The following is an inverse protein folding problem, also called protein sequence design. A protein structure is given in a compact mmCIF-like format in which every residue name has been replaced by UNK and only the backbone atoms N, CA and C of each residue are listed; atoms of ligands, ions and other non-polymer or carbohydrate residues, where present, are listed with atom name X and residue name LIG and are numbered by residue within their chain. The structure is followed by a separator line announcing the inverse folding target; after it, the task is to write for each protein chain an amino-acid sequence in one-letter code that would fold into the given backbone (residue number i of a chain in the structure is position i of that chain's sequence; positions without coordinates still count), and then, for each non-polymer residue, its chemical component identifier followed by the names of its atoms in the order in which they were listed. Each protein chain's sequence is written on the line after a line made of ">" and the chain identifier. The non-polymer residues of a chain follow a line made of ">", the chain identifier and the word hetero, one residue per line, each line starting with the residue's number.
data_IF_215135578498
#
_entry.id   IF_215135578498
#
_cell.length_a   1.000
_cell.length_b   1.000
_cell.length_c   1.000
_cell.angle_alpha   90.00
_cell.angle_beta   90.00
_cell.angle_gamma   90.00
#
_symmetry.space_group_name_H-M   'P 1'
#
loop_
_entity.id
_entity.type
_entity.pdbx_description
1 polymer ?
#
# COMPACT_ATOMS: atom_id res chain seq x y z
N UNK A 1 4.51 29.29 1.31
CA UNK A 1 4.56 28.03 0.26
C UNK A 1 5.15 27.22 0.22
N UNK A 2 4.23 25.53 0.68
CA UNK A 2 4.86 24.66 0.98
C UNK A 2 5.74 24.02 0.01
N UNK A 3 6.67 23.78 -1.19
CA UNK A 3 7.26 23.14 -1.83
C UNK A 3 7.28 22.00 -2.06
N UNK A 4 5.68 21.61 -2.48
CA UNK A 4 5.23 20.27 -2.65
C UNK A 4 6.24 18.87 -2.89
N UNK A 5 6.91 18.65 -3.00
CA UNK A 5 7.45 17.40 -3.11
C UNK A 5 7.41 16.29 -4.13
N UNK A 6 7.63 16.47 -5.60
CA UNK A 6 6.79 15.24 -5.96
C UNK A 6 7.87 14.63 -6.49
N UNK A 7 7.12 12.90 -7.43
CA UNK A 7 8.24 12.31 -7.41
C UNK A 7 8.64 12.92 -9.14
N UNK A 8 9.89 12.46 -9.73
CA UNK A 8 10.45 12.86 -10.72
C UNK A 8 9.93 11.71 -11.99
N UNK A 9 10.25 11.93 -13.47
CA UNK A 9 9.49 11.21 -14.22
C UNK A 9 10.37 9.75 -14.12
N UNK A 10 11.51 9.79 -13.80
CA UNK A 10 12.68 8.87 -13.39
C UNK A 10 12.29 7.82 -11.75
N UNK A 11 11.91 8.36 -10.79
CA UNK A 11 11.36 7.69 -9.79
C UNK A 11 10.06 6.98 -9.83
N UNK A 12 8.96 7.46 -10.91
CA UNK A 12 7.70 6.84 -10.92
C UNK A 12 8.00 5.85 -12.18
N UNK A 13 8.84 5.82 -13.33
CA UNK A 13 9.56 4.77 -13.23
C UNK A 13 9.60 3.61 -13.01
N UNK A 14 10.82 4.16 -12.09
CA UNK A 14 11.16 2.74 -11.01
C UNK A 14 10.14 2.58 -10.26
N UNK A 15 9.75 3.22 -9.53
CA UNK A 15 8.19 2.98 -8.39
C UNK A 15 6.77 2.09 -9.29
N UNK A 16 6.57 1.90 -10.11
CA UNK A 16 6.26 1.05 -11.58
C UNK A 16 7.02 -0.23 -11.46
N UNK A 17 8.14 -0.08 -11.78
CA UNK A 17 9.07 -1.45 -12.30
C UNK A 17 9.31 -2.35 -10.58
N UNK A 18 9.21 -1.50 -9.46
CA UNK A 18 9.65 -2.24 -7.97
C UNK A 18 8.07 -2.25 -7.78
N UNK A 19 6.70 -2.10 -7.71
CA UNK A 19 5.60 -2.43 -7.89
C UNK A 19 5.18 -3.82 -8.59
N UNK A 20 5.72 -3.58 -9.72
CA UNK A 20 5.13 -4.80 -10.56
C UNK A 20 5.93 -6.24 -9.96
N UNK A 21 6.95 -5.83 -9.18
CA UNK A 21 8.19 -6.92 -8.59
C UNK A 21 7.68 -7.18 -7.05
N UNK A 22 6.61 -6.50 -6.28
CA UNK A 22 6.56 -6.55 -5.24
C UNK A 22 4.96 -7.45 -5.35
N UNK A 23 3.77 -7.15 -6.40
CA UNK A 23 2.92 -7.63 -7.22
C UNK A 23 2.72 -7.72 -8.69
N UNK A 24 2.65 -8.73 -8.97
CA UNK A 24 2.51 -9.10 -10.34
C UNK A 24 1.37 -9.15 -10.83
N UNK A 25 1.16 -9.22 -12.02
CA UNK A 25 -0.56 -9.29 -12.49
C UNK A 25 -0.19 -10.73 -12.23
N UNK A 26 -1.79 -11.20 -12.46
CA UNK A 26 -2.42 -12.96 -11.87
C UNK A 26 -2.99 -12.98 -13.11
N UNK A 27 -2.76 -14.20 -14.08
CA UNK A 27 -3.97 -14.60 -15.04
C UNK A 27 -5.31 -15.16 -14.46
N UNK A 28 -4.61 -16.13 -13.06
CA UNK A 28 -5.34 -17.41 -12.62
C UNK A 28 -6.69 -16.29 -11.70
N UNK A 29 -5.97 -14.81 -11.07
CA UNK A 29 -7.33 -14.02 -10.63
C UNK A 29 -7.97 -13.18 -11.50
N UNK A 30 -7.58 -12.93 -12.95
CA UNK A 30 -7.84 -11.85 -13.86
C UNK A 30 -7.34 -10.30 -13.54
N UNK A 31 -6.55 -10.83 -12.14
CA UNK A 31 -5.83 -8.76 -11.61
C UNK A 31 -4.97 -8.68 -12.18
N UNK A 32 -4.73 -7.27 -12.47
CA UNK A 32 -3.78 -6.44 -12.61
C UNK A 32 -2.58 -6.72 -11.59
N UNK A 33 -1.18 -6.60 -11.86
CA UNK A 33 -0.14 -6.04 -11.31
C UNK A 33 -0.29 -4.68 -10.57
N UNK A 34 0.73 -4.21 -9.38
CA UNK A 34 0.62 -3.10 -9.28
C UNK A 34 1.17 -2.29 -10.05
N UNK A 35 1.78 -2.66 -11.21
CA UNK A 35 2.09 -1.30 -12.22
C UNK A 35 0.91 -1.42 -13.56
N UNK A 36 0.44 -1.59 -12.66
CA UNK A 36 -1.09 -0.85 -13.71
C UNK A 36 -1.25 0.50 -14.03
N UNK A 37 -1.69 0.96 -15.05
CA UNK A 37 -1.89 2.46 -15.12
C UNK A 37 -2.81 3.25 -13.83
N UNK A 38 -4.08 2.73 -13.43
CA UNK A 38 -5.16 2.84 -12.76
C UNK A 38 -4.61 2.65 -11.53
N UNK A 39 -3.96 1.56 -10.59
CA UNK A 39 -3.09 1.93 -9.87
C UNK A 39 -2.24 2.56 -9.31
N UNK A 40 -0.83 3.10 -10.93
CA UNK A 40 -0.23 3.80 -10.31
C UNK A 40 -0.29 5.12 -10.34
N UNK A 41 -1.75 5.66 -10.76
CA UNK A 41 -2.05 7.22 -10.76
C UNK A 41 -2.94 7.44 -9.11
N UNK A 42 -3.29 5.86 -8.50
CA UNK A 42 -3.79 6.00 -7.31
C UNK A 42 -2.31 6.49 -6.55
N UNK A 43 -1.31 5.61 -6.47
CA UNK A 43 -0.19 5.61 -5.38
C UNK A 43 0.23 7.13 -5.35
N UNK A 44 0.28 7.67 -7.23
CA UNK A 44 1.15 8.91 -6.85
C UNK A 44 -0.13 9.96 -6.42
N UNK A 45 -1.42 9.67 -6.79
CA UNK A 45 -2.66 10.92 -5.66
C UNK A 45 -2.35 10.78 -4.59
N UNK A 46 -2.10 9.64 -3.90
CA UNK A 46 -2.02 9.12 -2.58
C UNK A 46 -1.00 9.57 -1.77
N UNK A 47 0.40 9.88 -1.94
CA UNK A 47 1.68 9.75 -1.31
C UNK A 47 1.37 10.83 -0.33
N UNK A 48 1.09 12.12 -0.43
CA UNK A 48 0.94 12.88 0.29
C UNK A 48 2.00 12.84 1.50
N UNK A 49 1.94 12.44 2.93
CA UNK A 49 2.70 12.63 3.91
C UNK A 49 4.02 11.57 3.67
N UNK A 50 3.94 10.84 2.78
CA UNK A 50 4.81 9.31 2.94
C UNK A 50 5.33 9.59 1.60
N UNK A 51 5.42 10.80 0.76
CA UNK A 51 6.68 11.66 -0.77
C UNK A 51 7.69 11.24 -0.58
N UNK A 52 8.38 12.12 0.99
CA UNK A 52 9.78 12.31 1.09
C UNK A 52 10.83 10.85 1.32
N UNK A 53 9.26 9.58 2.09
CA UNK A 53 10.03 8.48 2.77
C UNK A 53 10.19 7.57 0.72
N UNK A 54 9.54 7.38 0.42
CA UNK A 54 8.98 7.07 -1.39
C UNK A 54 10.32 7.31 -1.63
N UNK A 55 10.41 8.66 -2.06
CA UNK A 55 11.63 9.55 -2.36
C UNK A 55 13.09 8.83 -2.41
N UNK A 56 12.97 8.61 -0.47
CA UNK A 56 14.12 8.09 -0.12
C UNK A 56 14.43 6.82 -0.80
N UNK A 57 13.18 5.92 -0.51
CA UNK A 57 13.51 4.49 -1.06
C UNK A 57 13.92 4.60 -2.06
N UNK A 58 12.97 5.05 -3.46
CA UNK A 58 13.42 4.91 -4.74
C UNK A 58 14.77 5.56 -5.05
N UNK A 59 15.57 6.35 -4.65
CA UNK A 59 16.46 6.73 -4.72
C UNK A 59 18.05 5.72 -4.10
N UNK A 60 17.45 5.14 -3.04
CA UNK A 60 18.00 3.92 -2.17
C UNK A 60 17.88 2.82 -3.31
N UNK A 61 17.14 2.43 -3.93
CA UNK A 61 17.23 1.69 -5.31
C UNK A 61 17.61 1.62 -6.15
N UNK A 62 18.09 3.00 -6.55
CA UNK A 62 18.80 3.75 -7.48
C UNK A 62 20.32 3.66 -6.99
N UNK A 63 20.58 3.76 -6.05
CA UNK A 63 21.44 3.50 -5.84
C UNK A 63 22.47 1.73 -5.80
N UNK A 64 21.42 1.18 -5.20
CA UNK A 64 21.68 -0.04 -5.26
C UNK A 64 21.97 -0.44 -6.52
N UNK A 65 21.41 -0.28 -7.73
CA UNK A 65 21.43 -1.23 -8.92
C UNK A 65 22.42 0.14 -9.50
N UNK A 66 23.05 0.86 -8.92
CA UNK A 66 24.41 1.68 -9.78
C UNK A 66 23.74 2.70 -11.02
N UNK A 67 22.14 2.70 -11.31
CA UNK A 67 21.68 3.17 -12.02
C UNK A 67 20.17 3.16 -12.05
N UNK A 68 18.95 3.72 -12.32
CA UNK A 68 18.02 3.88 -12.13
C UNK A 68 17.26 2.70 -12.44
N UNK A 69 16.30 2.06 -11.77
CA UNK A 69 16.17 0.32 -11.36
C UNK A 69 15.22 -0.28 -12.81
N UNK A 70 14.63 0.56 -13.81
CA UNK A 70 13.56 0.70 -14.18
C UNK A 70 14.42 0.36 -15.56
N UNK A 71 15.94 0.55 -15.80
CA UNK A 71 16.73 0.21 -16.73
C UNK A 71 17.57 -0.92 -16.69
N UNK A 72 17.44 -1.41 -15.45
CA UNK A 72 18.45 -2.43 -15.00
C UNK A 72 17.31 -3.68 -16.07
N UNK A 73 18.41 -4.28 -15.96
CA UNK A 73 17.37 -5.98 -17.13
C UNK A 73 17.33 -6.84 -16.12
N UNK A 74 15.77 -7.69 -16.43
CA UNK A 74 14.81 -7.95 -15.37
C UNK A 74 15.36 -8.94 -14.49
N UNK A 75 16.40 -9.99 -14.90
CA UNK A 75 16.97 -10.75 -14.21
C UNK A 75 17.90 -9.86 -12.93
N UNK A 76 18.38 -8.96 -13.24
CA UNK A 76 19.21 -8.32 -12.33
C UNK A 76 18.66 -7.21 -11.02
N UNK A 77 16.98 -7.26 -11.37
CA UNK A 77 16.66 -6.62 -10.13
C UNK A 77 16.46 -7.07 -8.99
N UNK A 78 16.10 -8.64 -9.22
CA UNK A 78 15.74 -9.70 -7.92
C UNK A 78 16.84 -9.61 -6.99
N UNK A 79 18.01 -9.55 -7.42
CA UNK A 79 19.03 -8.80 -6.45
C UNK A 79 19.42 -7.57 -6.19
N UNK A 80 18.83 -6.50 -6.53
CA UNK A 80 18.56 -5.37 -5.92
C UNK A 80 17.57 -4.79 -5.02
N UNK A 81 16.54 -5.89 -5.69
CA UNK A 81 15.37 -6.02 -4.85
C UNK A 81 15.68 -6.65 -3.82
N UNK A 82 16.16 -7.80 -3.28
CA UNK A 82 16.55 -8.37 -2.23
C UNK A 82 17.81 -7.41 -1.31
N UNK A 83 18.80 -6.88 -1.64
CA UNK A 83 18.99 -5.95 -0.93
C UNK A 83 18.63 -4.39 -0.44
N UNK A 84 17.68 -4.23 -1.11
CA UNK A 84 16.56 -3.49 -0.94
C UNK A 84 15.77 -3.62 0.48
N UNK A 85 15.46 -4.75 0.31
CA UNK A 85 14.73 -5.72 1.93
C UNK A 85 15.34 -5.49 2.87
N UNK A 86 16.49 -5.74 2.94
CA UNK A 86 17.87 -6.04 4.10
C UNK A 86 17.91 -4.70 4.32
N UNK A 87 18.31 -3.88 3.89
CA UNK A 87 19.36 -2.25 4.21
C UNK A 87 18.01 -1.33 4.08
N UNK A 88 16.77 -1.34 3.74
CA UNK A 88 16.01 -0.11 3.39
C UNK A 88 15.38 0.23 4.39
N UNK A 89 14.97 -0.31 5.15
CA UNK A 89 14.33 0.50 6.54
C UNK A 89 13.21 1.17 6.56
N UNK A 90 12.73 1.96 7.20
CA UNK A 90 11.53 2.93 7.09
C UNK A 90 11.12 3.01 6.00
N UNK A 91 12.14 3.54 4.99
CA UNK A 91 11.93 4.16 3.80
C UNK A 91 11.49 3.12 3.09
N UNK A 92 11.85 1.67 2.89
CA UNK A 92 11.16 0.69 2.09
C UNK A 92 9.84 0.09 2.74
N UNK A 93 10.02 0.03 3.71
CA UNK A 93 8.76 0.05 4.80
C UNK A 93 7.21 0.79 4.46
N UNK A 94 8.07 2.35 4.11
CA UNK A 94 6.50 2.76 3.48
C UNK A 94 6.47 2.63 2.95
N UNK A 95 6.89 2.58 1.24
CA UNK A 95 7.24 1.98 -0.60
C UNK A 95 6.27 1.19 -0.16
N UNK A 96 6.56 -0.14 0.19
CA UNK A 96 5.85 -1.32 0.28
C UNK A 96 4.64 -1.02 1.31
N UNK A 97 4.52 -0.23 1.64
CA UNK A 97 3.32 -0.25 2.57
C UNK A 97 1.91 0.63 1.74
N UNK A 98 2.48 1.71 0.72
CA UNK A 98 1.65 2.67 -0.32
C UNK A 98 1.56 1.44 -1.12
N UNK A 99 1.96 0.93 -1.88
CA UNK A 99 2.11 -0.10 -3.13
C UNK A 99 0.83 -1.06 -2.79
N UNK A 100 1.11 -1.62 -1.54
CA UNK A 100 0.20 -2.33 -0.80
C UNK A 100 -1.52 -1.97 -0.44
N UNK A 101 -1.26 -0.85 -0.23
CA UNK A 101 -2.70 0.22 0.04
C UNK A 101 -3.52 -0.11 -1.22
N UNK A 102 -2.36 0.51 -2.39
CA UNK A 102 -3.43 1.36 -3.63
C UNK A 102 -3.97 -0.06 -4.29
N UNK A 103 -2.88 -0.97 -4.16
CA UNK A 103 -3.59 -2.09 -4.86
C UNK A 103 -4.58 -2.95 -4.36
N UNK A 104 -4.68 -2.75 -2.75
CA UNK A 104 -5.70 -3.80 -2.57
C UNK A 104 -7.01 -2.59 -2.49
N UNK A 105 -6.95 -1.17 -2.92
CA UNK A 105 -7.95 0.04 -2.97
C UNK A 105 -9.21 -0.62 -4.48
N UNK A 106 -8.13 -1.28 -5.11
CA UNK A 106 -8.36 -1.24 -6.93
C UNK A 106 -9.77 -2.24 -6.62
N UNK A 107 -10.87 -2.02 -7.16
CA UNK A 107 -12.21 -2.31 -7.27
C UNK A 107 -11.88 -3.65 -7.99
N UNK A 108 -11.24 -3.61 -9.19
CA UNK A 108 -10.81 -5.13 -10.10
C UNK A 108 -10.31 -6.06 -8.77
N UNK A 109 -9.03 -5.80 -8.40
CA UNK A 109 -8.62 -6.67 -7.36
C UNK A 109 -9.29 -6.86 -5.86
N UNK A 110 -10.48 -6.07 -5.71
CA UNK A 110 -11.14 -6.39 -4.08
C UNK A 110 -11.86 -6.88 -4.40
N UNK A 111 -12.63 -7.24 -6.02
CA UNK A 111 -13.48 -8.10 -7.18
C UNK A 111 -13.16 -9.71 -6.85
N UNK A 112 -11.81 -9.78 -7.26
CA UNK A 112 -11.20 -11.06 -7.37
C UNK A 112 -10.88 -11.47 -6.15
N UNK A 113 -11.24 -11.18 -5.10
CA UNK A 113 -11.28 -11.97 -3.48
C UNK A 113 -12.44 -12.47 -2.47
N UNK A 114 -13.82 -11.75 -3.96
CA UNK A 114 -15.11 -12.28 -3.40
C UNK A 114 -15.66 -11.04 -2.35
N UNK A 115 -15.02 -10.44 -2.70
CA UNK A 115 -15.14 -8.77 -1.69
C UNK A 115 -16.58 -7.96 -2.40
N UNK A 116 -17.46 -7.90 -1.96
CA UNK A 116 -18.38 -7.09 -1.86
C UNK A 116 -17.86 -5.16 -2.54
N UNK A 117 -17.57 -4.69 -3.64
CA UNK A 117 -17.50 -3.52 -3.68
C UNK A 117 -18.58 -2.50 -3.14
N UNK A 118 -18.65 -2.81 -2.00
CA UNK A 118 -19.80 -1.19 -1.84
C UNK A 118 -19.33 -0.49 -0.47
N UNK A 119 -20.16 1.20 -0.47
CA UNK A 119 -19.41 1.52 0.40
C UNK A 119 -20.03 1.16 1.87
N UNK A 120 -19.14 1.38 3.13
CA UNK A 120 -19.67 0.72 4.20
C UNK A 120 -21.04 1.05 4.95
N UNK A 121 -21.26 2.52 4.41
CA UNK A 121 -22.72 2.90 4.53
C UNK A 121 -23.32 3.52 3.54
N UNK A 122 -24.93 3.03 3.24
CA UNK A 122 -25.69 2.81 4.25
C UNK A 122 -25.53 1.12 4.89
N UNK A 123 -25.19 -0.03 4.22
CA UNK A 123 -25.38 -1.21 4.04
C UNK A 123 -24.57 -1.90 5.35
N UNK A 124 -23.66 -1.47 5.71
CA UNK A 124 -22.48 -1.89 6.85
C UNK A 124 -21.97 -3.42 6.39
N UNK A 125 -20.88 -3.85 7.30
CA UNK A 125 -20.82 -5.44 7.24
C UNK A 125 -21.67 -6.08 8.42
N UNK A 126 -21.95 -7.24 8.28
CA UNK A 126 -22.89 -7.98 8.93
C UNK A 126 -21.85 -8.07 9.91
N UNK A 127 -21.74 -7.95 11.63
CA UNK A 127 -20.71 -8.51 12.65
C UNK A 127 -21.74 -9.95 13.12
N UNK A 128 -20.07 -11.03 12.94
CA UNK A 128 -21.06 -12.01 14.14
C UNK A 128 -21.66 -11.39 15.36
N UNK A 129 -22.82 -12.21 16.20
CA UNK A 129 -23.24 -11.85 17.83
C UNK A 129 -21.96 -12.00 18.36
N UNK A 130 -21.20 -10.60 18.94
CA UNK A 130 -20.12 -11.04 19.98
C UNK A 130 -20.26 -11.66 21.17
N UNK A 131 -19.35 -12.20 21.72
CA UNK A 131 -19.59 -12.93 23.09
C UNK A 131 -19.96 -11.42 24.23
N UNK A 132 -21.12 -11.24 24.82
CA UNK A 132 -21.19 -10.39 25.35
C UNK A 132 -20.66 -10.48 27.06
N UNK A 133 -19.98 -11.85 27.35
CA UNK A 133 -19.69 -11.49 28.82
C UNK A 133 -18.59 -11.13 28.86
N UNK A 134 -17.46 -11.17 27.46
CA UNK A 134 -16.38 -10.19 27.69
C UNK A 134 -16.47 -8.98 28.29
N UNK A 135 -17.71 -8.15 28.51
CA UNK A 135 -17.77 -6.96 29.06
C UNK A 135 -18.58 -7.22 30.51
N UNK A 136 -18.45 -8.11 31.21
CA UNK A 136 -18.85 -8.33 32.49
C UNK A 136 -17.70 -7.88 33.82
N UNK A 137 -17.10 -7.62 33.19
CA UNK A 137 -15.63 -6.85 34.18
C UNK A 137 -15.54 -5.52 34.31
N UNK A 138 -17.00 -5.04 32.50
CA UNK A 138 -16.66 -3.23 32.65
C UNK A 138 -17.71 -3.24 33.34
N UNK A 139 -18.86 -3.98 33.41
CA UNK A 139 -20.27 -3.74 33.93
C UNK A 139 -20.23 -3.70 35.46
N UNK A 140 -19.35 -4.67 36.14
CA UNK A 140 -19.27 -4.56 37.34
C UNK A 140 -18.23 -3.52 37.91
N UNK A 141 -17.61 -2.87 37.24
CA UNK A 141 -17.07 -1.66 37.78
C UNK A 141 -17.67 -0.57 38.09
N UNK A 142 -19.14 -0.43 37.57
CA UNK A 142 -19.79 0.79 37.68
C UNK A 142 -19.75 1.84 36.74
N UNK A 143 -19.12 1.44 35.55
CA UNK A 143 -18.49 3.27 34.73
C UNK A 143 -19.26 4.01 34.59
N UNK A 144 -18.73 5.20 35.24
CA UNK A 144 -19.20 6.97 34.72
C UNK A 144 -19.56 7.16 33.37
N UNK A 145 -20.33 6.29 32.88
CA UNK A 145 -21.11 6.54 31.11
C UNK A 145 -21.54 7.85 31.26
N UNK A 146 -21.48 9.02 30.46
CA UNK A 146 -21.95 10.31 30.58
C UNK A 146 -23.31 10.14 29.67
N UNK A 147 -24.17 10.73 30.23
CA UNK A 147 -25.16 10.87 30.23
C UNK A 147 -25.55 11.57 28.86
N UNK A 148 -25.94 10.82 27.65
CA UNK A 148 -26.34 11.80 26.51
C UNK A 148 -28.01 11.99 26.74
N UNK A 149 -28.72 13.42 27.32
CA UNK A 149 -30.00 13.82 27.02
C UNK A 149 -30.38 14.06 25.50
#
# INVERSE_FOLDING_TARGET
>A
MFDQLTLTPRQRQDLRTIAAMIIPPSEEYRVPGADDDIIQADILATLGRDTKQVVTALDHLSRLAGMPLADLEPAARDGVAQQFRISGGVAAATLVRVVLQCYYRDDRVLGSLGLELRAPFPKGHVLPDGDWSLLDPVKARGGSLRRTS
#
